data_IF_478056938283
#
_entry.id   IF_478056938283
#
_cell.length_a   1.000
_cell.length_b   1.000
_cell.length_c   1.000
_cell.angle_alpha   90.00
_cell.angle_beta   90.00
_cell.angle_gamma   90.00
#
_symmetry.space_group_name_H-M   'P 1'
#
loop_
_entity.id
_entity.type
_entity.pdbx_description
1 polymer ?
#
# COMPACT_ATOMS: atom_id res chain seq x y z
N UNK A 1 16.10 -17.38 -24.36
CA UNK A 1 16.23 -16.83 -23.20
C UNK A 1 15.51 -17.47 -21.95
N UNK A 2 16.13 -17.88 -20.90
CA UNK A 2 15.22 -18.23 -19.69
C UNK A 2 15.17 -17.25 -19.33
N UNK A 3 13.51 -16.92 -18.78
CA UNK A 3 12.76 -15.82 -18.20
C UNK A 3 13.62 -14.86 -17.42
N UNK A 4 13.63 -13.67 -17.20
CA UNK A 4 14.05 -13.11 -16.27
C UNK A 4 12.52 -12.86 -15.57
N UNK A 5 11.96 -13.54 -14.26
CA UNK A 5 10.95 -13.10 -13.69
C UNK A 5 10.69 -12.06 -13.49
N UNK A 6 9.27 -11.37 -14.34
CA UNK A 6 9.17 -9.71 -14.06
C UNK A 6 9.42 -9.21 -12.90
N UNK A 7 10.70 -7.80 -12.80
CA UNK A 7 10.42 -7.19 -11.80
C UNK A 7 9.33 -6.65 -11.54
N UNK A 8 8.82 -6.71 -10.00
CA UNK A 8 7.64 -6.30 -10.19
C UNK A 8 7.83 -4.55 -9.50
N UNK A 9 8.98 -4.18 -10.23
CA UNK A 9 9.53 -2.39 -9.62
C UNK A 9 9.80 -2.08 -11.05
N UNK A 10 9.46 -0.91 -11.27
CA UNK A 10 9.62 0.12 -12.00
C UNK A 10 11.21 0.35 -11.78
N UNK A 11 11.90 0.54 -12.85
CA UNK A 11 13.51 0.91 -12.16
C UNK A 11 13.74 2.42 -13.66
N UNK A 12 14.15 3.32 -12.49
CA UNK A 12 14.41 4.81 -13.70
C UNK A 12 15.95 5.07 -13.32
N UNK A 13 16.65 4.95 -14.12
CA UNK A 13 17.88 5.35 -13.72
C UNK A 13 17.87 6.65 -13.90
N UNK A 14 18.09 7.92 -13.15
CA UNK A 14 18.92 8.94 -13.37
C UNK A 14 20.17 9.38 -12.91
N UNK A 15 20.90 10.13 -13.80
CA UNK A 15 22.34 10.47 -13.72
C UNK A 15 22.05 11.71 -12.77
N UNK A 16 22.64 11.65 -11.52
CA UNK A 16 22.74 12.51 -10.74
C UNK A 16 24.30 13.31 -10.44
N UNK A 17 24.40 14.70 -11.03
CA UNK A 17 25.61 15.10 -11.39
C UNK A 17 26.34 15.43 -9.71
N UNK A 18 25.78 15.33 -8.55
CA UNK A 18 26.07 15.31 -7.47
C UNK A 18 25.54 14.39 -6.70
N UNK A 19 26.09 13.12 -6.50
CA UNK A 19 25.79 12.13 -5.36
C UNK A 19 26.00 12.82 -4.51
N UNK A 20 25.22 13.08 -3.34
CA UNK A 20 25.20 13.63 -1.99
C UNK A 20 25.41 12.64 -0.75
N UNK A 21 25.42 10.93 -1.19
CA UNK A 21 26.16 9.89 -0.66
C UNK A 21 26.21 9.34 -1.52
N UNK A 22 27.68 8.29 -1.37
CA UNK A 22 27.65 7.65 -2.13
C UNK A 22 27.32 6.36 -1.62
N UNK A 23 27.42 6.35 -0.27
CA UNK A 23 27.15 4.92 0.38
C UNK A 23 25.28 4.67 0.44
N UNK A 24 24.65 5.19 -0.71
CA UNK A 24 23.03 5.18 -0.61
C UNK A 24 22.57 6.09 -1.90
N UNK A 25 22.90 4.66 -2.83
CA UNK A 25 22.17 5.78 -4.30
C UNK A 25 21.74 5.74 -5.21
N UNK A 26 20.48 4.49 -4.07
CA UNK A 26 19.26 4.08 -5.03
C UNK A 26 18.63 5.01 -3.78
N UNK A 27 17.46 5.86 -4.97
CA UNK A 27 16.13 6.17 -4.51
C UNK A 27 15.14 5.12 -4.38
N UNK A 28 14.06 4.61 -3.49
CA UNK A 28 13.48 4.32 -3.59
C UNK A 28 11.84 4.71 -3.47
N UNK A 29 10.93 4.92 -4.29
CA UNK A 29 9.75 5.21 -3.88
C UNK A 29 8.35 4.26 -3.69
N UNK A 30 8.05 4.14 -2.27
CA UNK A 30 7.02 3.46 -1.99
C UNK A 30 5.93 3.70 -2.46
N UNK A 31 5.01 2.70 -2.28
CA UNK A 31 3.80 2.94 -2.30
C UNK A 31 3.21 3.25 -1.61
N UNK A 32 2.22 4.07 -1.29
CA UNK A 32 1.58 5.07 -0.15
C UNK A 32 0.45 3.47 0.34
N UNK A 33 -0.81 3.87 1.66
CA UNK A 33 -1.52 3.12 1.88
C UNK A 33 -2.56 3.10 0.60
N UNK A 34 -3.00 4.04 -0.16
CA UNK A 34 -4.16 4.67 -0.65
C UNK A 34 -3.73 3.94 -2.25
N UNK A 35 -2.41 4.09 -2.59
CA UNK A 35 -1.93 3.42 -4.08
C UNK A 35 -1.97 2.27 -3.67
N UNK A 36 -1.94 1.24 -2.79
CA UNK A 36 -2.07 -0.27 -2.50
C UNK A 36 -3.23 -0.90 -2.89
N UNK A 37 -4.34 -0.02 -2.33
CA UNK A 37 -6.03 -0.28 -2.10
C UNK A 37 -6.38 -0.31 -3.15
N UNK A 38 -5.82 0.90 -4.29
CA UNK A 38 -6.13 0.76 -5.74
C UNK A 38 -5.05 -0.21 -6.53
N UNK A 39 -4.28 -0.64 -6.45
CA UNK A 39 -3.74 -1.53 -7.14
C UNK A 39 -4.36 -3.26 -6.58
N UNK A 40 -4.76 -3.37 -5.38
CA UNK A 40 -5.90 -4.65 -5.29
C UNK A 40 -7.10 -4.86 -5.79
N UNK A 41 -7.78 -3.46 -5.89
CA UNK A 41 -8.88 -3.27 -6.86
C UNK A 41 -8.92 -3.56 -7.93
N UNK A 42 -7.75 -2.78 -8.54
CA UNK A 42 -7.94 -3.34 -10.20
C UNK A 42 -7.54 -4.97 -10.19
N UNK A 43 -6.68 -5.25 -9.61
CA UNK A 43 -6.26 -6.67 -9.11
C UNK A 43 -7.65 -7.31 -9.38
N UNK A 44 -8.67 -6.97 -8.50
CA UNK A 44 -9.73 -8.19 -7.86
C UNK A 44 -10.57 -8.08 -9.05
N UNK A 45 -10.85 -6.78 -10.09
CA UNK A 45 -11.47 -6.29 -10.83
C UNK A 45 -11.28 -6.66 -12.19
N UNK A 46 -9.65 -7.37 -12.12
CA UNK A 46 -9.52 -8.67 -13.34
C UNK A 46 -9.69 -9.89 -13.14
N UNK A 47 -10.31 -10.56 -12.00
CA UNK A 47 -10.39 -11.98 -11.77
C UNK A 47 -11.48 -12.04 -12.19
N UNK A 48 -11.99 -13.13 -13.14
CA UNK A 48 -13.31 -13.98 -13.16
C UNK A 48 -14.21 -13.72 -12.14
N UNK A 49 -13.90 -14.03 -11.31
CA UNK A 49 -14.97 -14.47 -10.18
C UNK A 49 -14.48 -12.52 -9.18
N UNK A 50 -15.09 -11.66 -9.59
CA UNK A 50 -15.13 -10.37 -9.18
C UNK A 50 -16.22 -9.80 -8.30
N UNK A 51 -16.97 -10.85 -7.97
CA UNK A 51 -18.27 -10.56 -7.01
C UNK A 51 -18.01 -9.32 -6.09
N UNK A 52 -18.65 -8.42 -5.99
CA UNK A 52 -18.94 -7.24 -5.41
C UNK A 52 -20.02 -7.82 -3.69
N UNK A 53 -19.40 -7.08 -2.42
CA UNK A 53 -19.98 -6.91 -1.53
C UNK A 53 -21.15 -6.52 -1.44
N UNK A 54 -22.36 -7.44 -1.14
CA UNK A 54 -23.71 -6.50 -1.45
C UNK A 54 -23.75 -5.50 -0.06
N UNK A 55 -24.78 -4.38 -0.51
CA UNK A 55 -24.66 -3.26 0.01
C UNK A 55 -25.17 -3.59 1.48
N UNK A 56 -26.20 -4.47 1.99
CA UNK A 56 -26.96 -4.85 3.17
C UNK A 56 -25.24 -5.18 4.18
N UNK A 57 -24.79 -5.85 3.79
CA UNK A 57 -23.44 -6.54 4.78
C UNK A 57 -22.35 -4.95 4.52
N UNK A 58 -22.77 -4.52 3.66
CA UNK A 58 -21.09 -3.44 3.36
C UNK A 58 -21.96 -2.67 4.49
N UNK A 59 -23.30 -1.88 4.76
CA UNK A 59 -23.65 -1.01 5.64
C UNK A 59 -23.84 -1.78 7.57
N UNK A 60 -24.18 -3.11 7.23
CA UNK A 60 -23.54 -3.67 8.65
C UNK A 60 -22.50 -3.94 9.86
N UNK A 61 -21.21 -3.90 8.48
CA UNK A 61 -20.27 -3.59 8.47
C UNK A 61 -19.60 -2.28 9.44
N UNK A 62 -20.07 -1.57 8.16
CA UNK A 62 -19.72 -0.17 8.79
C UNK A 62 -20.72 0.22 9.86
N UNK A 63 -21.37 -0.60 10.49
CA UNK A 63 -21.98 0.05 11.57
C UNK A 63 -21.69 -0.49 13.09
N UNK A 64 -20.95 -1.75 12.55
CA UNK A 64 -19.96 -2.70 13.47
C UNK A 64 -18.67 -1.28 13.78
N UNK A 65 -17.99 -1.13 12.89
CA UNK A 65 -16.52 -0.50 12.86
C UNK A 65 -16.82 0.95 13.61
N UNK A 66 -17.88 1.49 13.25
CA UNK A 66 -18.46 2.59 14.08
C UNK A 66 -18.19 2.87 15.63
N UNK A 67 -18.40 1.94 16.38
CA UNK A 67 -17.91 1.46 17.40
C UNK A 67 -16.35 1.39 18.01
N UNK A 68 -15.90 1.23 16.84
CA UNK A 68 -14.01 0.56 16.53
C UNK A 68 -13.64 2.20 16.80
N UNK A 69 -14.38 2.82 16.56
CA UNK A 69 -13.81 3.96 15.81
C UNK A 69 -12.76 5.01 16.83
N UNK A 70 -11.47 5.03 17.12
CA UNK A 70 -10.13 5.82 17.62
C UNK A 70 -10.82 6.82 17.68
N UNK A 71 -9.71 7.47 18.35
CA UNK A 71 -10.10 8.77 19.02
C UNK A 71 -9.00 10.38 18.49
N UNK A 72 -8.20 9.61 17.80
CA UNK A 72 -7.37 10.21 17.03
C UNK A 72 -6.79 9.68 15.77
N UNK A 73 -6.98 10.39 14.88
CA UNK A 73 -6.63 9.58 13.42
C UNK A 73 -5.47 9.04 12.99
N UNK A 74 -5.79 7.59 12.44
CA UNK A 74 -4.61 6.82 12.59
C UNK A 74 -3.48 6.66 11.17
N UNK A 75 -2.69 6.80 11.55
CA UNK A 75 -1.64 7.72 10.16
C UNK A 75 -2.17 6.45 9.03
N UNK A 76 -1.85 7.03 8.14
CA UNK A 76 -1.57 6.04 6.64
C UNK A 76 -2.66 6.76 5.68
N UNK A 77 -3.60 7.06 6.03
CA UNK A 77 -5.15 7.21 5.19
C UNK A 77 -5.80 8.56 5.43
N UNK A 78 -6.04 9.45 4.71
CA UNK A 78 -6.63 10.40 4.76
C UNK A 78 -7.67 10.38 4.44
N UNK A 79 -9.00 11.46 4.47
CA UNK A 79 -10.26 11.43 3.77
C UNK A 79 -10.67 11.85 2.72
N UNK A 80 -9.51 12.47 2.04
CA UNK A 80 -9.21 12.66 0.46
C UNK A 80 -8.52 11.51 -0.28
N UNK A 81 -7.65 10.55 0.49
CA UNK A 81 -7.33 9.00 -0.27
C UNK A 81 -8.58 8.63 -0.58
N UNK A 82 -9.50 8.24 0.72
CA UNK A 82 -10.58 7.31 0.61
C UNK A 82 -10.98 8.25 -0.52
N UNK A 83 -11.66 9.28 -1.05
CA UNK A 83 -12.22 9.96 -1.57
C UNK A 83 -11.92 9.57 -3.09
N UNK A 84 -10.83 9.89 -3.51
CA UNK A 84 -9.87 9.52 -4.63
C UNK A 84 -10.01 7.74 -5.09
N UNK A 85 -9.60 7.24 -4.04
CA UNK A 85 -9.74 5.53 -3.58
C UNK A 85 -11.48 4.93 -4.17
N UNK A 86 -12.15 6.11 -4.36
CA UNK A 86 -13.88 5.91 -4.75
C UNK A 86 -13.90 5.98 -5.93
N UNK A 87 -13.17 6.99 -6.47
CA UNK A 87 -12.95 7.44 -7.75
C UNK A 87 -12.51 6.35 -8.62
N UNK A 88 -11.39 5.94 -8.10
CA UNK A 88 -10.88 4.51 -8.68
C UNK A 88 -11.49 3.51 -9.03
N UNK A 89 -12.05 2.81 -7.61
CA UNK A 89 -13.35 2.20 -7.46
C UNK A 89 -14.21 1.90 -8.67
N UNK A 90 -14.79 3.14 -8.71
CA UNK A 90 -15.94 3.17 -9.42
C UNK A 90 -15.57 2.98 -11.30
N UNK A 91 -14.05 3.70 -11.46
CA UNK A 91 -13.60 3.70 -12.77
C UNK A 91 -13.32 1.95 -12.86
N UNK A 92 -13.10 1.30 -11.94
CA UNK A 92 -13.22 -0.22 -12.24
C UNK A 92 -14.59 -1.24 -11.93
N UNK A 93 -15.34 -0.84 -11.34
CA UNK A 93 -16.06 -1.57 -11.79
C UNK A 93 -17.59 -0.68 -11.77
N UNK A 94 -18.29 -2.33 -12.42
CA UNK A 94 -19.66 -1.65 -13.74
C UNK A 94 -20.67 -1.34 -12.91
N UNK A 95 -21.33 -0.29 -13.17
CA UNK A 95 -22.27 0.96 -12.70
C UNK A 95 -23.54 -0.23 -12.14
N UNK A 96 -24.20 -0.83 -13.22
CA UNK A 96 -25.37 -2.18 -12.19
C UNK A 96 -24.64 -2.74 -11.97
N UNK A 97 -23.00 -3.22 -10.76
CA UNK A 97 -22.20 -3.96 -9.97
C UNK A 97 -21.89 -2.99 -8.73
N UNK A 98 -22.39 -1.20 -8.17
CA UNK A 98 -21.67 -0.61 -7.47
C UNK A 98 -22.97 -0.99 -6.67
N UNK A 99 -21.97 -1.21 -5.47
CA UNK A 99 -23.10 -1.42 -3.85
C UNK A 99 -22.44 -0.61 -3.13
N UNK A 100 -21.32 0.35 -3.58
CA UNK A 100 -21.02 1.68 -2.89
C UNK A 100 -21.66 2.50 -3.50
N UNK A 101 -22.71 3.50 -2.97
CA UNK A 101 -23.16 4.68 -3.19
C UNK A 101 -22.08 5.76 -2.46
N UNK A 102 -23.22 7.00 -2.91
CA UNK A 102 -22.07 8.20 -2.49
C UNK A 102 -21.90 8.52 -1.25
N UNK A 103 -23.32 8.12 -0.41
CA UNK A 103 -23.59 8.40 1.25
C UNK A 103 -22.12 7.24 1.73
N UNK A 104 -22.28 6.10 1.25
CA UNK A 104 -21.74 5.12 1.98
C UNK A 104 -20.05 5.12 1.68
N UNK A 105 -19.67 5.65 0.46
CA UNK A 105 -18.14 6.28 -0.06
C UNK A 105 -17.98 7.76 0.79
N UNK A 106 -18.98 8.53 1.58
CA UNK A 106 -18.90 9.80 2.60
C UNK A 106 -18.50 9.05 4.02
N UNK A 107 -19.34 8.39 4.81
CA UNK A 107 -19.23 6.74 5.22
C UNK A 107 -17.75 6.64 5.96
N UNK A 108 -17.44 6.40 4.78
CA UNK A 108 -15.60 5.16 4.40
C UNK A 108 -14.74 6.50 4.92
N UNK A 109 -14.96 7.96 4.21
CA UNK A 109 -14.05 8.45 4.36
C UNK A 109 -14.42 9.60 5.80
N UNK A 110 -14.60 9.22 6.35
CA UNK A 110 -15.13 9.70 7.56
C UNK A 110 -14.75 9.22 8.49
N UNK A 111 -15.21 7.50 8.38
CA UNK A 111 -14.45 6.39 9.39
C UNK A 111 -13.48 5.91 9.23
N UNK A 112 -12.29 5.34 8.34
CA UNK A 112 -11.66 4.57 7.84
C UNK A 112 -10.46 5.30 8.38
N UNK A 113 -10.18 6.92 8.23
CA UNK A 113 -8.97 7.25 9.27
C UNK A 113 -8.57 7.12 10.05
N UNK A 114 -10.01 7.03 11.30
CA UNK A 114 -10.38 6.54 12.16
C UNK A 114 -9.99 4.97 12.70
N UNK A 115 -10.10 4.45 11.98
CA UNK A 115 -9.71 2.75 12.23
C UNK A 115 -8.29 2.24 12.59
N UNK A 116 -8.26 1.60 13.16
CA UNK A 116 -6.72 0.73 13.71
C UNK A 116 -6.09 0.01 12.60
N UNK A 117 -5.25 -0.38 11.78
CA UNK A 117 -4.88 -1.08 10.38
C UNK A 117 -5.45 -1.97 10.15
N UNK A 118 -5.51 -2.94 11.44
CA UNK A 118 -6.34 -4.50 11.03
C UNK A 118 -7.72 -4.26 10.89
N UNK A 119 -8.73 -3.33 11.50
CA UNK A 119 -10.25 -2.62 11.45
C UNK A 119 -9.86 -2.53 10.19
N UNK A 120 -9.10 -1.37 9.29
CA UNK A 120 -8.72 -0.37 8.13
C UNK A 120 -8.63 -1.44 7.19
N UNK A 121 -7.99 -2.64 7.32
CA UNK A 121 -7.57 -3.71 6.42
C UNK A 121 -8.96 -4.90 6.07
N UNK A 122 -9.71 -4.62 6.93
CA UNK A 122 -11.20 -5.34 6.84
C UNK A 122 -12.18 -4.68 6.52
N UNK A 123 -12.18 -3.03 6.45
CA UNK A 123 -12.76 -2.55 6.01
C UNK A 123 -12.40 -2.47 3.97
N UNK A 124 -11.32 -2.23 3.70
CA UNK A 124 -10.76 -2.35 2.72
C UNK A 124 -11.22 -3.56 1.71
N UNK A 125 -11.12 -4.74 2.86
CA UNK A 125 -11.22 -5.89 2.18
C UNK A 125 -13.02 -6.25 1.78
N UNK A 126 -13.53 -5.14 2.02
CA UNK A 126 -15.29 -5.01 1.09
C UNK A 126 -14.90 -4.78 -0.30
N UNK A 127 -13.73 -4.18 -0.83
CA UNK A 127 -13.44 -3.54 -1.94
C UNK A 127 -12.52 -5.27 -3.03
N UNK A 128 -12.42 -5.88 -2.48
CA UNK A 128 -11.97 -7.04 -3.45
C UNK A 128 -12.50 -8.25 -2.59
N UNK A 129 -14.07 -7.86 -2.34
CA UNK A 129 -15.09 -9.00 -2.11
C UNK A 129 -14.62 -10.01 -0.75
N UNK A 130 -13.97 -9.73 0.51
CA UNK A 130 -13.50 -10.10 1.75
C UNK A 130 -12.78 -11.24 1.79
N UNK A 131 -11.97 -11.20 0.21
CA UNK A 131 -10.67 -12.20 0.30
C UNK A 131 -9.98 -12.28 1.32
N UNK A 132 -9.74 -13.16 2.07
CA UNK A 132 -8.95 -13.57 2.90
C UNK A 132 -7.22 -13.35 2.41
N UNK A 133 -7.38 -13.79 1.66
CA UNK A 133 -5.80 -13.90 0.83
C UNK A 133 -4.96 -12.64 0.36
N UNK A 134 -5.81 -11.75 0.01
CA UNK A 134 -5.40 -10.36 -0.80
C UNK A 134 -5.36 -9.75 0.53
N UNK A 135 -6.38 -10.18 1.62
CA UNK A 135 -6.75 -8.55 2.59
C UNK A 135 -5.49 -9.32 3.64
N UNK A 136 -4.86 -10.49 3.67
CA UNK A 136 -3.94 -10.60 4.69
C UNK A 136 -2.17 -10.33 3.69
N UNK A 137 -2.36 -10.12 2.63
CA UNK A 137 -1.44 -9.45 1.59
C UNK A 137 -1.34 -8.29 1.68
N UNK A 138 -2.19 -7.49 1.98
CA UNK A 138 -2.43 -5.80 1.62
C UNK A 138 -1.85 -6.12 3.13
N UNK A 139 -2.65 -6.66 4.48
CA UNK A 139 -2.07 -6.00 5.88
C UNK A 139 -0.58 -6.50 5.75
N UNK A 140 0.03 -7.13 5.62
CA UNK A 140 1.25 -7.12 5.59
C UNK A 140 2.53 -6.18 4.83
N UNK A 141 1.59 -5.82 3.53
CA UNK A 141 2.57 -4.76 2.80
C UNK A 141 2.30 -3.20 3.51
N UNK A 142 1.24 -2.99 4.25
CA UNK A 142 0.66 -1.83 5.36
C UNK A 142 1.19 -2.08 6.53
N UNK A 143 1.73 -2.75 6.90
CA UNK A 143 2.55 -2.90 8.18
C UNK A 143 4.29 -2.24 7.85
N UNK A 144 4.61 -2.72 6.93
CA UNK A 144 5.59 -2.53 6.24
C UNK A 144 5.59 -0.91 6.30
N UNK A 145 4.65 -0.42 5.36
CA UNK A 145 4.78 1.02 5.28
C UNK A 145 4.56 1.58 7.16
N UNK A 146 3.85 1.23 7.75
CA UNK A 146 3.36 1.26 8.81
C UNK A 146 5.16 1.50 10.00
N UNK A 147 5.82 0.78 9.40
CA UNK A 147 7.21 0.70 10.15
C UNK A 147 8.29 1.57 9.46
N UNK A 148 8.18 1.63 8.75
CA UNK A 148 8.63 2.69 7.60
C UNK A 148 8.10 4.26 7.97
N UNK A 149 7.06 4.52 8.91
CA UNK A 149 6.84 5.42 9.36
C UNK A 149 6.02 7.00 8.00
N UNK A 150 5.14 5.43 6.70
CA UNK A 150 4.67 6.26 5.87
C UNK A 150 5.75 6.69 5.16
N UNK A 151 7.01 6.89 5.35
CA UNK A 151 7.84 7.89 4.00
C UNK A 151 7.63 7.35 2.33
N UNK A 152 7.49 8.19 1.93
CA UNK A 152 7.00 8.21 0.28
C UNK A 152 8.73 7.61 -0.60
N UNK A 153 9.54 7.76 0.30
CA UNK A 153 10.79 7.56 -0.35
C UNK A 153 11.61 7.55 0.50
N UNK A 154 12.88 6.21 0.13
CA UNK A 154 13.63 6.09 1.08
C UNK A 154 15.19 5.86 0.29
N UNK A 155 16.88 6.41 0.82
CA UNK A 155 17.69 5.39 -0.01
C UNK A 155 17.81 4.40 0.56
N UNK A 156 18.50 3.47 -0.47
CA UNK A 156 18.93 2.18 -0.04
C UNK A 156 20.66 1.85 -0.79
N UNK A 157 21.19 1.49 -0.29
CA UNK A 157 22.80 0.79 -0.65
C UNK A 157 22.30 -0.19 -2.49
N UNK A 158 23.37 0.13 -2.86
CA UNK A 158 23.22 -0.69 -4.31
C UNK A 158 23.32 -2.14 -3.94
N UNK A 159 23.60 -2.81 -2.70
CA UNK A 159 23.18 -4.36 -2.19
C UNK A 159 21.88 -4.55 -2.16
N UNK A 160 20.76 -3.53 -2.29
CA UNK A 160 19.90 -4.04 -2.24
C UNK A 160 19.15 -4.25 -3.67
N UNK A 161 19.26 -3.85 -4.49
CA UNK A 161 19.42 -4.31 -5.94
C UNK A 161 19.94 -5.61 -6.86
N UNK A 162 21.06 -6.07 -5.94
CA UNK A 162 22.30 -7.10 -6.54
C UNK A 162 22.52 -7.43 -5.18
N UNK A 163 22.67 -9.08 -5.40
CA UNK A 163 23.36 -9.86 -4.49
C UNK A 163 25.09 -9.44 -4.21
N UNK A 164 25.95 -10.03 -3.61
CA UNK A 164 27.52 -9.93 -3.58
C UNK A 164 27.86 -10.49 -5.21
N UNK A 165 27.43 -11.46 -5.57
CA UNK A 165 27.74 -11.95 -7.07
C UNK A 165 27.06 -11.27 -8.25
N UNK A 166 26.56 -9.80 -7.88
CA UNK A 166 25.92 -9.18 -8.69
C UNK A 166 24.78 -9.44 -9.23
N UNK A 167 24.02 -10.51 -8.96
CA UNK A 167 22.78 -11.06 -9.06
C UNK A 167 21.39 -10.11 -8.58
N UNK A 168 20.04 -10.08 -9.08
CA UNK A 168 18.87 -9.58 -8.68
C UNK A 168 18.59 -9.85 -7.73
N UNK A 169 18.35 -9.32 -6.21
CA UNK A 169 18.04 -9.85 -4.80
C UNK A 169 16.84 -10.18 -4.72
N UNK A 170 16.29 -11.70 -4.51
CA UNK A 170 15.21 -11.92 -4.62
C UNK A 170 14.10 -11.59 -3.11
N UNK A 171 14.87 -10.98 -2.40
CA UNK A 171 13.40 -10.89 -1.36
C UNK A 171 13.53 -9.05 -1.13
N UNK A 172 14.14 -8.52 -2.49
CA UNK A 172 14.50 -7.05 -2.22
C UNK A 172 13.10 -6.19 -1.25
N UNK A 173 11.93 -6.41 -1.60
CA UNK A 173 10.30 -5.70 -1.14
C UNK A 173 10.47 -6.15 0.46
N UNK A 174 10.92 -7.84 0.61
CA UNK A 174 11.01 -7.74 2.26
C UNK A 174 12.21 -7.05 3.13
N UNK A 175 13.61 -7.06 2.21
CA UNK A 175 14.40 -6.33 2.85
C UNK A 175 13.77 -4.95 3.18
N UNK A 176 13.60 -3.87 2.29
CA UNK A 176 13.25 -2.65 2.59
C UNK A 176 12.20 -3.00 3.27
N UNK A 177 11.24 -3.52 3.34
CA UNK A 177 10.09 -3.54 4.81
C UNK A 177 10.63 -3.71 6.14
N UNK A 178 11.66 -4.73 6.24
CA UNK A 178 11.92 -5.06 7.97
C UNK A 178 13.08 -3.84 8.05
N UNK A 179 13.72 -3.18 7.45
CA UNK A 179 14.96 -1.85 8.09
C UNK A 179 14.32 -0.59 7.80
N UNK A 180 12.81 -0.55 7.94
CA UNK A 180 12.37 1.08 8.03
C UNK A 180 12.53 1.33 9.94
N UNK A 181 13.45 2.38 10.09
CA UNK A 181 14.28 3.38 11.19
C UNK A 181 14.79 2.34 12.71
N UNK A 182 14.94 1.28 12.21
CA UNK A 182 15.74 0.19 13.41
C UNK A 182 17.44 0.05 12.54
N UNK A 183 17.92 1.41 13.20
CA UNK A 183 19.10 1.20 12.43
C UNK A 183 20.41 -0.16 13.55
N UNK A 184 19.93 -0.65 14.31
CA UNK A 184 20.36 -2.04 15.21
C UNK A 184 20.22 -3.25 14.54
N UNK A 185 19.74 -3.80 13.49
CA UNK A 185 18.98 -5.11 13.25
C UNK A 185 19.20 -5.86 11.81
N UNK A 186 19.76 -5.23 10.73
CA UNK A 186 19.83 -5.16 9.33
C UNK A 186 20.67 -4.91 8.55
N UNK A 187 21.62 -5.99 7.63
CA UNK A 187 22.68 -5.83 6.93
C UNK A 187 22.26 -4.41 5.99
N UNK A 188 20.79 -3.59 5.72
CA UNK A 188 20.67 -3.12 4.71
C UNK A 188 19.81 -1.66 5.59
N UNK A 189 20.26 -0.43 5.69
CA UNK A 189 20.03 0.37 6.40
C UNK A 189 18.90 1.22 4.95
N UNK A 190 18.09 1.74 5.24
CA UNK A 190 17.30 2.86 4.54
C UNK A 190 17.15 4.43 5.13
N UNK A 191 17.05 5.27 4.67
CA UNK A 191 16.95 6.68 5.31
C UNK A 191 15.55 7.29 4.51
N UNK A 192 14.42 7.69 5.33
CA UNK A 192 13.79 8.96 4.42
C UNK A 192 14.26 9.87 4.08
N UNK A 193 13.78 9.82 2.72
CA UNK A 193 14.43 11.29 1.77
C UNK A 193 13.70 12.16 2.10
N UNK A 194 13.43 13.58 2.38
CA UNK A 194 12.97 14.85 2.14
C UNK A 194 12.86 15.48 0.77
N UNK A 195 11.49 14.93 0.68
CA UNK A 195 10.84 15.97 -0.85
C UNK A 195 11.10 17.33 -0.86
N UNK A 196 12.39 17.75 -1.29
CA UNK A 196 12.97 19.11 -1.12
C UNK A 196 11.52 19.24 -2.65
N UNK A 197 10.86 20.33 -2.67
CA UNK A 197 10.15 20.93 -3.92
C UNK A 197 10.63 21.74 -4.23
#
# INVERSE_FOLDING_TARGET
NPGHAPTNMAIRFTRDENPHDSEWPLRLRLLSEAELVQLFIAQFSALPDNRQVEKSIIEARLEKWQTLRQRHPVPGITAHDVAAIGRFWRSCVPANQQQIDDALWHQFATLLPALDLTTRANAWALLWGEQPELTQQWLTLTHTLQQTGHAQELAAPLSLLVDHFGLPAESFLTQVALTGNNEAQSDVVVHPIENHQ
#
